data_IF_359602754625
#
_entry.id   IF_359602754625
#
_cell.length_a   1.000
_cell.length_b   1.000
_cell.length_c   1.000
_cell.angle_alpha   90.00
_cell.angle_beta   90.00
_cell.angle_gamma   90.00
#
_symmetry.space_group_name_H-M   'P 1'
#
loop_
_entity.id
_entity.type
_entity.pdbx_description
1 polymer ?
#
# COMPACT_ATOMS: atom_id res chain seq x y z
N UNK A 1 9.07 24.46 25.51
CA UNK A 1 10.54 23.18 25.98
C UNK A 1 10.85 22.77 24.63
N UNK A 2 12.54 23.02 24.23
CA UNK A 2 12.54 22.36 22.85
C UNK A 2 12.69 20.84 23.03
N UNK A 3 12.16 19.98 22.83
CA UNK A 3 12.78 18.56 22.74
C UNK A 3 14.16 17.86 21.88
N UNK A 4 14.63 17.51 22.59
CA UNK A 4 16.29 17.08 21.75
C UNK A 4 15.61 15.77 21.06
N UNK A 5 16.19 15.69 19.97
CA UNK A 5 15.48 15.14 18.62
C UNK A 5 17.22 13.98 18.26
N UNK A 6 17.17 12.44 18.36
CA UNK A 6 18.22 11.82 17.90
C UNK A 6 18.28 11.29 16.56
N UNK A 7 19.29 11.68 15.83
CA UNK A 7 19.70 11.44 14.24
C UNK A 7 20.77 10.66 13.89
N UNK A 8 20.66 10.02 12.86
CA UNK A 8 21.31 8.74 12.69
C UNK A 8 22.41 9.34 11.28
N UNK A 9 23.58 10.15 11.57
CA UNK A 9 24.84 10.39 11.17
C UNK A 9 25.52 8.93 10.74
N UNK A 10 26.08 8.71 9.11
CA UNK A 10 26.91 8.21 8.85
C UNK A 10 28.12 8.56 8.85
N UNK A 11 29.46 8.22 9.34
CA UNK A 11 30.90 8.27 9.22
C UNK A 11 31.53 8.01 7.86
N UNK A 12 30.85 7.33 7.09
CA UNK A 12 31.34 6.93 5.77
C UNK A 12 30.13 5.98 4.97
N UNK A 13 30.29 6.37 3.55
CA UNK A 13 29.49 6.05 2.25
C UNK A 13 30.10 4.58 1.40
N UNK A 14 29.33 4.16 1.15
CA UNK A 14 30.10 3.33 -0.16
C UNK A 14 28.97 3.40 -1.20
N UNK A 15 29.51 3.12 -2.63
CA UNK A 15 28.50 2.72 -3.58
C UNK A 15 28.33 1.78 -3.58
N UNK A 16 26.78 1.44 -3.85
CA UNK A 16 26.00 0.33 -3.79
C UNK A 16 25.13 0.55 -5.22
N UNK A 17 25.42 -0.69 -5.94
CA UNK A 17 24.38 -0.44 -6.90
C UNK A 17 22.63 -0.28 -6.47
N UNK A 18 21.98 0.05 -7.13
CA UNK A 18 20.31 0.62 -6.96
C UNK A 18 20.01 -1.11 -7.61
N UNK A 19 19.27 -1.59 -6.84
CA UNK A 19 18.31 -2.90 -7.18
C UNK A 19 17.56 -2.15 -8.19
N UNK A 20 17.99 -2.77 -9.39
CA UNK A 20 16.28 -2.10 -9.70
C UNK A 20 14.98 -2.83 -9.76
N UNK A 21 14.22 -2.07 -9.18
CA UNK A 21 12.73 -2.82 -9.23
C UNK A 21 12.09 -2.28 -10.21
N UNK A 22 11.75 -3.04 -10.72
CA UNK A 22 11.29 -3.31 -12.62
C UNK A 22 10.53 -3.50 -12.04
N UNK A 23 9.41 -2.37 -11.94
CA UNK A 23 7.78 -2.85 -11.49
C UNK A 23 7.66 -3.53 -12.85
N UNK A 24 7.03 -4.71 -12.51
CA UNK A 24 6.27 -5.54 -14.27
C UNK A 24 5.65 -4.28 -14.23
N UNK A 25 5.65 -4.17 -15.72
CA UNK A 25 4.92 -3.43 -16.97
C UNK A 25 3.35 -4.03 -16.43
N UNK A 26 2.10 -3.46 -15.93
CA UNK A 26 0.98 -3.95 -15.46
C UNK A 26 0.37 -3.47 -16.67
N UNK A 27 0.01 -4.35 -17.18
CA UNK A 27 -0.74 -3.86 -18.97
C UNK A 27 -2.26 -4.47 -18.04
N UNK A 28 -2.34 -4.21 -16.90
CA UNK A 28 -3.73 -4.10 -16.42
C UNK A 28 -4.11 -2.33 -16.44
N UNK A 29 -5.30 -2.06 -16.38
CA UNK A 29 -6.18 -0.45 -15.94
C UNK A 29 -6.03 -0.50 -14.50
N UNK A 30 -5.70 0.33 -13.60
CA UNK A 30 -5.35 0.73 -12.32
C UNK A 30 -7.36 0.32 -11.77
N UNK A 31 -7.35 -0.65 -10.66
CA UNK A 31 -8.71 -0.47 -10.10
C UNK A 31 -9.19 0.68 -9.22
N UNK A 32 -8.68 2.13 -9.50
CA UNK A 32 -8.73 3.09 -8.72
C UNK A 32 -7.91 4.41 -9.17
N UNK A 33 -8.61 5.68 -9.76
CA UNK A 33 -7.45 6.44 -10.27
C UNK A 33 -6.95 7.76 -8.65
N UNK A 34 -7.88 7.61 -7.14
CA UNK A 34 -7.19 7.99 -6.65
C UNK A 34 -6.93 7.10 -5.28
N UNK A 35 -7.82 5.96 -5.45
CA UNK A 35 -7.11 5.60 -4.24
C UNK A 35 -6.52 3.65 -4.03
N UNK A 36 -5.41 3.81 -5.27
CA UNK A 36 -4.77 2.26 -5.67
C UNK A 36 -4.49 1.35 -4.47
N UNK A 37 -3.51 2.58 -3.50
CA UNK A 37 -3.17 1.71 -2.38
C UNK A 37 -3.88 0.68 -1.52
N UNK A 38 -5.28 0.89 -1.56
CA UNK A 38 -6.55 0.13 -1.04
C UNK A 38 -6.47 -1.22 -1.69
N UNK A 39 -6.51 -1.18 -2.60
CA UNK A 39 -7.00 -2.35 -3.77
C UNK A 39 -5.60 -3.59 -4.10
N UNK A 40 -5.87 -4.85 -4.30
CA UNK A 40 -4.74 -6.01 -4.83
C UNK A 40 -5.40 -6.12 -5.99
N UNK A 41 -4.57 -6.14 -7.32
CA UNK A 41 -4.72 -6.38 -8.47
C UNK A 41 -4.18 -7.69 -8.79
N UNK A 42 -5.08 -8.73 -9.16
CA UNK A 42 -4.21 -9.77 -9.66
C UNK A 42 -3.54 -9.69 -11.52
N UNK A 43 -2.46 -9.97 -11.11
CA UNK A 43 -1.55 -9.58 -12.59
C UNK A 43 -2.29 -10.26 -13.68
N UNK A 44 -2.52 -11.27 -13.70
CA UNK A 44 -2.95 -12.57 -14.31
C UNK A 44 -4.12 -12.22 -15.02
N UNK A 45 -5.36 -11.69 -14.54
CA UNK A 45 -6.75 -11.17 -14.54
C UNK A 45 -7.00 -10.28 -14.68
N UNK A 46 -6.28 -9.11 -14.34
CA UNK A 46 -6.74 -7.79 -13.83
C UNK A 46 -7.65 -7.76 -13.01
N UNK A 47 -8.10 -8.65 -12.14
CA UNK A 47 -9.14 -8.47 -11.36
C UNK A 47 -9.25 -7.73 -9.77
N UNK A 48 -9.80 -6.90 -9.48
CA UNK A 48 -9.39 -6.17 -8.39
C UNK A 48 -10.15 -6.38 -7.07
N UNK A 49 -9.70 -6.86 -5.90
CA UNK A 49 -9.87 -6.87 -4.71
C UNK A 49 -9.56 -6.01 -3.66
N UNK A 50 -10.28 -5.82 -2.49
CA UNK A 50 -9.39 -5.15 -1.23
C UNK A 50 -8.77 -5.42 -0.55
N UNK A 51 -8.07 -5.09 -0.05
CA UNK A 51 -6.64 -5.08 0.98
C UNK A 51 -6.99 -5.87 2.23
N UNK A 52 -8.41 -5.08 2.57
CA UNK A 52 -9.06 -5.59 4.00
C UNK A 52 -10.12 -6.00 3.51
N UNK A 53 -10.09 -6.98 4.42
CA UNK A 53 -11.36 -8.22 4.42
C UNK A 53 -12.18 -7.62 5.23
N UNK A 54 -13.75 -8.26 4.97
CA UNK A 54 -15.02 -7.89 5.17
C UNK A 54 -15.11 -8.12 6.95
N UNK A 55 -14.14 -9.64 7.40
CA UNK A 55 -13.59 -10.42 8.53
C UNK A 55 -13.36 -8.99 9.35
N UNK A 56 -12.43 -8.88 8.82
CA UNK A 56 -11.20 -7.72 9.44
C UNK A 56 -11.92 -6.46 10.13
N UNK A 57 -13.00 -5.99 8.96
CA UNK A 57 -13.56 -4.64 9.55
C UNK A 57 -14.84 -5.14 10.83
N UNK A 58 -15.46 -6.23 10.70
CA UNK A 58 -16.00 -6.92 11.57
C UNK A 58 -15.38 -7.11 13.12
N UNK A 59 -14.42 -7.39 12.79
CA UNK A 59 -13.62 -7.52 14.41
C UNK A 59 -13.58 -6.19 14.89
N UNK A 60 -13.56 -5.31 14.15
CA UNK A 60 -13.25 -3.64 14.60
C UNK A 60 -14.86 -3.03 15.11
N UNK A 61 -15.90 -3.98 14.38
CA UNK A 61 -17.17 -3.14 14.27
C UNK A 61 -17.40 -2.44 13.37
N UNK A 62 -16.76 -2.48 12.40
CA UNK A 62 -16.87 -1.61 11.15
C UNK A 62 -17.55 -2.71 9.85
N UNK A 63 -18.09 -2.15 8.97
CA UNK A 63 -18.07 -2.58 7.42
C UNK A 63 -17.26 -2.46 6.72
N UNK A 64 -17.22 -3.97 5.51
CA UNK A 64 -16.31 -3.36 4.24
C UNK A 64 -17.05 -2.70 3.33
N UNK A 65 -16.76 -1.08 2.77
CA UNK A 65 -17.31 -0.39 1.23
C UNK A 65 -16.44 -0.98 0.67
N UNK A 66 -16.86 -1.90 -0.77
CA UNK A 66 -16.41 -2.83 -1.62
C UNK A 66 -16.06 -1.90 -2.56
N UNK A 67 -16.63 -0.89 -2.83
CA UNK A 67 -16.54 -0.15 -3.98
C UNK A 67 -15.47 0.78 -3.81
N UNK A 68 -15.01 0.80 -2.26
CA UNK A 68 -13.62 2.35 -1.80
C UNK A 68 -12.78 1.42 -0.97
N UNK A 69 -12.88 0.05 -0.92
CA UNK A 69 -11.92 -0.69 0.32
C UNK A 69 -11.63 0.31 1.45
N UNK A 70 -12.69 1.04 1.87
CA UNK A 70 -12.56 1.87 3.55
C UNK A 70 -13.46 0.65 4.42
N UNK A 71 -12.95 0.69 5.64
CA UNK A 71 -13.82 0.34 6.43
C UNK A 71 -14.65 1.33 6.95
N UNK A 72 -16.16 1.37 7.00
CA UNK A 72 -17.26 2.35 7.41
C UNK A 72 -17.65 2.22 8.80
N UNK A 73 -17.68 3.13 9.92
CA UNK A 73 -18.57 2.72 10.91
C UNK A 73 -20.41 2.25 10.80
#
# INVERSE_FOLDING_TARGET
HIGEMSFLQHSRCECRPKKDRTKPENHCEPCSERRKHLFVQDPQTCKCSCKNTDSRCKARQLELNERTCRPLT
#
